data_IF_598397093344
#
_entry.id   IF_598397093344
#
_cell.length_a   1.000
_cell.length_b   1.000
_cell.length_c   1.000
_cell.angle_alpha   90.00
_cell.angle_beta   90.00
_cell.angle_gamma   90.00
#
_symmetry.space_group_name_H-M   'P 1'
#
loop_
_entity.id
_entity.type
_entity.pdbx_description
1 polymer ?
#
# COMPACT_ATOMS: atom_id res chain seq x y z
N UNK A 1 -2.64 -16.53 17.55
CA UNK A 1 -1.88 -14.59 16.41
C UNK A 1 -3.26 -14.18 16.01
N UNK A 2 -3.55 -12.96 16.09
CA UNK A 2 -4.29 -12.94 14.66
C UNK A 2 -3.28 -12.73 13.81
N UNK A 3 -3.40 -13.29 12.89
CA UNK A 3 -2.24 -12.65 11.48
C UNK A 3 -3.28 -10.78 11.16
N UNK A 4 -2.37 -10.02 11.35
CA UNK A 4 -2.55 -8.63 10.74
C UNK A 4 -2.52 -8.89 9.73
N UNK A 5 -4.34 -8.43 9.10
CA UNK A 5 -4.89 -8.79 7.94
C UNK A 5 -4.54 -7.52 7.03
N UNK A 6 -3.08 -7.95 7.08
CA UNK A 6 -2.02 -7.02 5.74
C UNK A 6 -2.24 -7.62 4.51
N UNK A 7 -2.38 -6.69 3.15
CA UNK A 7 -2.27 -7.26 1.93
C UNK A 7 -0.79 -6.88 1.25
N UNK A 8 0.32 -7.39 0.61
CA UNK A 8 1.84 -7.52 -0.33
C UNK A 8 0.69 -6.67 -1.29
N UNK A 9 1.58 -5.46 -1.94
CA UNK A 9 1.63 -5.14 -3.41
C UNK A 9 2.98 -5.13 -4.01
N UNK A 10 3.29 -5.76 -4.93
CA UNK A 10 4.67 -5.83 -5.61
C UNK A 10 4.84 -4.88 -6.62
N UNK A 11 5.99 -4.71 -6.95
CA UNK A 11 6.05 -3.70 -8.17
C UNK A 11 5.59 -2.14 -8.22
N UNK A 12 5.60 -2.08 -7.00
CA UNK A 12 5.43 -0.40 -6.54
C UNK A 12 6.47 0.76 -6.86
N UNK A 13 5.90 1.85 -7.58
CA UNK A 13 6.91 2.63 -8.31
C UNK A 13 6.35 3.59 -7.16
N UNK A 14 7.59 4.77 -6.42
CA UNK A 14 7.36 6.05 -5.52
C UNK A 14 7.68 6.94 -6.88
N UNK A 15 6.59 7.65 -6.72
CA UNK A 15 6.55 8.58 -8.16
C UNK A 15 6.44 10.25 -7.82
N UNK A 16 6.23 10.50 -6.59
CA UNK A 16 6.74 11.67 -5.70
C UNK A 16 6.08 11.57 -4.42
N UNK A 17 6.63 12.33 -3.72
CA UNK A 17 6.63 12.32 -1.71
C UNK A 17 5.83 14.28 -1.65
N UNK A 18 5.71 13.78 -0.21
CA UNK A 18 5.50 15.06 0.61
C UNK A 18 5.98 14.49 2.07
N UNK A 19 6.31 15.19 2.96
CA UNK A 19 6.44 15.14 4.49
C UNK A 19 5.62 13.96 4.89
N UNK A 20 4.40 13.76 4.38
CA UNK A 20 3.35 12.52 5.35
C UNK A 20 2.88 11.64 4.47
N UNK A 21 3.52 11.64 3.06
CA UNK A 21 2.62 10.72 1.97
C UNK A 21 3.43 10.58 1.07
N UNK A 22 3.74 9.58 0.38
CA UNK A 22 4.13 8.78 -0.84
C UNK A 22 3.06 8.61 -1.71
N UNK A 23 3.43 9.44 -3.24
CA UNK A 23 2.56 9.09 -4.53
C UNK A 23 3.30 7.30 -4.68
N UNK A 24 2.46 6.31 -4.75
CA UNK A 24 2.80 5.21 -5.16
C UNK A 24 1.91 5.10 -6.47
N UNK A 25 2.74 4.46 -7.42
CA UNK A 25 2.12 3.62 -8.41
C UNK A 25 2.37 2.36 -8.41
N UNK A 26 0.94 1.69 -8.92
CA UNK A 26 0.90 0.35 -8.78
C UNK A 26 -0.23 -0.07 -10.19
N UNK A 27 0.90 -0.15 -11.00
CA UNK A 27 0.13 -0.92 -12.04
C UNK A 27 -0.32 0.62 -12.59
N UNK A 28 -1.95 -0.04 -13.10
CA UNK A 28 -2.54 1.44 -14.22
C UNK A 28 -2.79 2.24 -12.98
N UNK A 29 -2.95 2.24 -11.44
CA UNK A 29 -3.73 3.12 -10.21
C UNK A 29 -2.32 4.31 -9.79
N UNK A 30 -2.78 4.83 -9.72
CA UNK A 30 -1.26 6.04 -8.56
C UNK A 30 -2.45 6.64 -7.32
N UNK A 31 -1.46 6.27 -6.18
CA UNK A 31 -2.49 6.79 -4.43
C UNK A 31 -1.34 7.51 -3.96
N UNK A 32 -1.54 8.37 -2.95
CA UNK A 32 -0.99 8.62 -2.04
C UNK A 32 -1.40 8.02 -0.66
N UNK A 33 0.00 7.54 -0.55
CA UNK A 33 -0.70 6.84 0.55
C UNK A 33 0.33 7.69 1.96
N UNK A 34 -0.43 7.65 3.41
CA UNK A 34 0.12 8.19 4.36
C UNK A 34 1.39 7.24 4.49
N UNK A 35 2.86 8.01 5.34
CA UNK A 35 3.90 7.31 5.64
C UNK A 35 2.99 6.12 6.99
N UNK A 36 2.47 6.57 7.68
CA UNK A 36 2.16 5.77 8.84
C UNK A 36 0.74 4.36 8.47
N UNK A 37 0.78 4.50 7.03
CA UNK A 37 -0.57 3.36 6.44
C UNK A 37 0.61 2.25 6.30
N UNK A 38 1.83 2.49 5.89
CA UNK A 38 3.00 1.16 5.41
C UNK A 38 3.83 0.39 6.95
N UNK A 39 3.38 -0.74 6.61
CA UNK A 39 3.50 -1.79 7.57
C UNK A 39 4.54 -2.33 7.27
N UNK A 40 5.36 -3.21 8.66
CA UNK A 40 6.37 -3.87 8.22
C UNK A 40 6.86 -4.52 7.15
N UNK A 41 7.84 -4.80 6.81
CA UNK A 41 7.92 -5.64 4.73
C UNK A 41 7.69 -4.18 3.53
N UNK A 42 7.19 -3.10 3.89
CA UNK A 42 7.65 -2.01 3.09
C UNK A 42 9.31 -1.76 2.54
N UNK A 43 9.08 -1.85 1.34
CA UNK A 43 10.45 -1.94 0.80
C UNK A 43 11.21 -0.39 0.19
N UNK A 44 9.47 0.31 -0.10
CA UNK A 44 9.74 2.06 -0.40
C UNK A 44 9.36 2.67 0.78
N UNK A 45 9.97 4.04 0.53
CA UNK A 45 10.04 4.78 1.94
C UNK A 45 10.07 6.44 1.06
N UNK A 46 10.48 6.65 0.09
CA UNK A 46 10.96 8.14 -0.66
C UNK A 46 10.94 7.74 -2.03
N UNK A 47 10.36 8.77 -3.00
CA UNK A 47 10.48 9.40 -4.11
C UNK A 47 11.90 8.38 -4.91
N UNK A 48 11.44 7.65 -6.41
CA UNK A 48 12.25 7.24 -6.84
C UNK A 48 12.38 5.60 -6.47
N UNK A 49 12.25 5.02 -5.18
CA UNK A 49 12.26 3.90 -4.65
C UNK A 49 11.32 3.16 -5.58
N UNK A 50 11.50 1.87 -5.97
CA UNK A 50 10.48 0.67 -6.55
C UNK A 50 11.10 -0.83 -5.37
N UNK A 51 9.85 -0.91 -5.60
CA UNK A 51 9.35 -2.28 -4.52
C UNK A 51 8.30 -3.12 -4.42
N UNK A 52 8.03 -2.89 -2.79
CA UNK A 52 7.23 -3.65 -1.84
C UNK A 52 6.23 -2.52 -1.04
N UNK A 53 5.07 -2.49 -0.70
CA UNK A 53 4.01 -1.90 0.26
C UNK A 53 2.94 -2.88 0.63
N UNK A 54 3.08 -2.72 2.10
CA UNK A 54 2.83 -3.80 2.76
C UNK A 54 1.63 -2.61 3.78
N UNK A 55 0.41 -2.97 3.57
CA UNK A 55 -0.50 -2.24 3.97
C UNK A 55 -2.20 -3.06 4.83
N UNK A 56 -2.69 -2.08 5.48
CA UNK A 56 -3.40 -3.10 6.16
C UNK A 56 -5.17 -3.32 5.18
N UNK A 57 -5.41 -4.24 4.81
CA UNK A 57 -6.44 -4.88 3.88
C UNK A 57 -7.81 -3.87 4.10
N UNK A 58 -8.30 -2.94 5.27
CA UNK A 58 -9.41 -2.40 5.32
C UNK A 58 -8.74 -1.38 4.47
N UNK A 59 -7.50 -0.69 4.94
CA UNK A 59 -7.28 0.28 3.60
C UNK A 59 -7.29 0.33 2.30
N UNK A 60 -6.37 -0.79 2.09
CA UNK A 60 -6.49 -1.20 0.41
C UNK A 60 -7.50 -1.58 0.02
N UNK A 61 -8.40 -2.08 0.83
CA UNK A 61 -9.63 -1.88 0.00
C UNK A 61 -10.71 -0.48 -0.15
N UNK A 62 -10.68 0.30 0.69
CA UNK A 62 -11.01 1.48 0.78
C UNK A 62 -10.28 2.11 -0.73
N UNK A 63 -9.17 1.89 -0.67
CA UNK A 63 -8.31 2.66 -1.82
C UNK A 63 -8.26 2.17 -3.02
N UNK A 64 -9.70 0.87 -3.09
CA UNK A 64 -9.89 0.09 -4.41
C UNK A 64 -8.23 -0.50 -5.17
N UNK A 65 -7.19 -0.58 -4.15
CA UNK A 65 -6.29 -1.35 -4.67
C UNK A 65 -6.37 -2.66 -4.56
N UNK A 66 -7.22 -3.75 -3.53
CA UNK A 66 -7.51 -4.88 -4.09
C UNK A 66 -9.06 -5.26 -4.02
N UNK A 67 -10.15 -5.80 -4.31
CA UNK A 67 -11.24 -6.20 -4.21
C UNK A 67 -11.63 -6.37 -2.59
N UNK A 68 -13.04 -6.12 -2.58
CA UNK A 68 -13.51 -6.38 -1.36
C UNK A 68 -13.91 -8.33 -1.69
N UNK A 69 -13.15 -8.60 -1.17
CA UNK A 69 -13.56 -9.53 -0.34
C UNK A 69 -14.36 -9.90 0.69
N UNK A 70 -15.24 -9.90 0.95
CA UNK A 70 -16.39 -10.37 1.72
C UNK A 70 -16.54 -11.40 2.52
N UNK A 71 -16.55 -11.10 3.60
CA UNK A 71 -16.34 -12.61 4.54
C UNK A 71 -17.45 -13.40 3.90
N UNK A 72 -17.05 -14.66 3.32
CA UNK A 72 -18.10 -15.70 2.49
C UNK A 72 -18.28 -16.16 4.55
N UNK A 73 -19.75 -15.71 4.64
CA UNK A 73 -20.51 -16.74 5.79
C UNK A 73 -20.58 -18.07 6.03
#
# INVERSE_FOLDING_TARGET
MRYEDTIEIRGVTVIGQTEVALLCQMGNQQRWIAQTEFRPGSTVGREGDVGIVVLKRPFAVAQGLVPFQGFHA
#
